data_IF_362561544895
#
_entry.id   IF_362561544895
#
_cell.length_a   1.000
_cell.length_b   1.000
_cell.length_c   1.000
_cell.angle_alpha   90.00
_cell.angle_beta   90.00
_cell.angle_gamma   90.00
#
_symmetry.space_group_name_H-M   'P 1'
#
loop_
_entity.id
_entity.type
_entity.pdbx_description
1 polymer ?
#
# COMPACT_ATOMS: atom_id res chain seq x y z
N UNK A 1 -5.51 17.04 5.34
CA UNK A 1 -5.81 16.78 4.24
C UNK A 1 -5.90 15.49 4.18
N UNK A 2 -7.21 14.57 3.80
CA UNK A 2 -7.59 12.70 3.87
C UNK A 2 -5.79 12.26 3.34
N UNK A 3 -5.51 11.38 3.93
CA UNK A 3 -4.69 10.14 4.11
C UNK A 3 -5.32 9.37 4.04
N UNK A 4 -4.23 8.06 3.17
CA UNK A 4 -4.86 6.57 3.01
C UNK A 4 -3.26 6.18 3.49
N UNK A 5 -3.71 5.21 4.61
CA UNK A 5 -2.42 4.51 5.02
C UNK A 5 -3.11 2.85 4.29
N UNK A 6 -1.94 2.60 3.68
CA UNK A 6 -2.14 1.48 3.33
C UNK A 6 -1.32 -0.10 4.09
N UNK A 7 -1.13 -0.74 4.57
CA UNK A 7 -0.57 -1.61 5.05
C UNK A 7 -0.45 -3.09 4.58
N UNK A 8 0.23 -3.98 5.41
CA UNK A 8 0.51 -6.03 5.17
C UNK A 8 1.64 -6.15 5.15
N UNK A 9 1.50 -7.82 5.51
CA UNK A 9 2.85 -8.54 5.72
C UNK A 9 3.38 -8.43 4.08
N UNK A 10 4.74 -7.80 4.17
CA UNK A 10 5.89 -7.77 3.24
C UNK A 10 5.74 -9.40 2.24
N UNK A 11 5.61 -9.36 0.74
CA UNK A 11 5.64 -10.57 0.38
C UNK A 11 7.24 -10.90 -0.07
N UNK A 12 7.25 -12.66 0.24
CA UNK A 12 8.70 -12.85 0.38
C UNK A 12 9.61 -12.80 1.48
N UNK A 13 8.89 -11.95 2.78
CA UNK A 13 9.82 -11.87 4.45
C UNK A 13 8.62 -12.30 5.57
N UNK A 14 8.47 -13.38 5.68
CA UNK A 14 7.31 -14.02 7.06
C UNK A 14 7.41 -12.91 8.28
N UNK A 15 6.26 -12.23 8.59
CA UNK A 15 6.15 -11.33 9.75
C UNK A 15 7.05 -10.19 9.97
N UNK A 16 6.91 -9.23 8.32
CA UNK A 16 7.32 -7.86 8.05
C UNK A 16 6.39 -7.58 7.89
N UNK A 17 5.57 -6.58 8.32
CA UNK A 17 4.04 -5.54 8.31
C UNK A 17 5.06 -4.35 7.65
N UNK A 18 4.78 -4.27 6.31
CA UNK A 18 5.36 -2.68 5.78
C UNK A 18 3.78 -1.82 5.78
N UNK A 19 4.07 -0.13 5.32
CA UNK A 19 3.21 0.58 4.90
C UNK A 19 3.40 1.88 4.28
N UNK A 20 2.41 2.48 3.47
CA UNK A 20 2.69 3.10 2.50
C UNK A 20 1.25 4.35 2.52
N UNK A 21 2.12 5.51 2.93
CA UNK A 21 0.60 7.20 2.83
C UNK A 21 0.50 7.76 1.64
N UNK A 22 -0.75 7.81 1.33
CA UNK A 22 -1.02 8.36 0.23
C UNK A 22 -2.02 9.70 0.55
N UNK A 23 -1.56 10.80 -0.13
CA UNK A 23 -2.47 11.98 0.22
C UNK A 23 -3.39 12.15 -0.93
N UNK A 24 -4.95 11.55 -0.62
CA UNK A 24 -5.78 11.57 -2.17
C UNK A 24 -6.45 12.73 -2.70
N UNK A 25 -5.70 13.92 -2.48
CA UNK A 25 -5.66 14.94 -3.14
C UNK A 25 -4.59 15.42 -3.73
N UNK A 26 -3.48 14.68 -3.31
CA UNK A 26 -2.14 15.54 -4.07
C UNK A 26 -0.88 14.54 -4.82
N UNK A 27 -1.40 12.79 -4.27
CA UNK A 27 -1.17 12.17 -4.75
C UNK A 27 -1.48 11.31 -5.85
N UNK A 28 -0.84 10.80 -7.02
CA UNK A 28 -1.46 10.04 -7.80
C UNK A 28 -0.82 8.28 -7.45
N UNK A 29 -1.98 7.56 -7.10
CA UNK A 29 -1.82 6.19 -6.82
C UNK A 29 -2.23 5.06 -7.50
N UNK A 30 -1.82 3.78 -7.15
CA UNK A 30 -2.96 2.84 -8.23
C UNK A 30 -2.12 1.48 -7.49
N UNK A 31 -3.57 0.90 -7.24
CA UNK A 31 -3.44 -0.34 -6.64
C UNK A 31 -3.48 -1.72 -7.49
N UNK A 32 -2.50 -2.67 -7.84
CA UNK A 32 -2.83 -4.05 -8.58
C UNK A 32 -2.64 -5.01 -7.83
N UNK A 33 -3.23 -5.77 -8.32
CA UNK A 33 -3.85 -7.33 -7.23
C UNK A 33 -3.31 -8.37 -8.48
N UNK A 34 -2.48 -9.58 -8.12
CA UNK A 34 -1.82 -10.73 -8.01
C UNK A 34 -2.85 -12.07 -7.83
N UNK A 35 -2.24 -13.17 -8.21
CA UNK A 35 -3.03 -14.39 -7.46
C UNK A 35 -2.40 -14.41 -5.59
N UNK A 36 -1.48 -14.00 -5.46
CA UNK A 36 -0.69 -14.20 -4.63
C UNK A 36 -0.60 -12.40 -3.75
N UNK A 37 -0.10 -11.04 -4.42
CA UNK A 37 0.15 -10.41 -4.27
C UNK A 37 -0.71 -8.99 -4.28
N UNK A 38 -0.49 -7.89 -3.66
CA UNK A 38 -0.97 -6.52 -3.89
C UNK A 38 0.19 -5.89 -3.88
N UNK A 39 0.49 -4.90 -5.04
CA UNK A 39 1.26 -3.86 -5.46
C UNK A 39 0.31 -2.13 -5.37
N UNK A 40 0.74 -1.68 -4.08
CA UNK A 40 0.05 -0.56 -3.68
C UNK A 40 1.46 0.59 -4.40
N UNK A 41 1.40 1.42 -5.43
CA UNK A 41 2.20 2.52 -6.04
C UNK A 41 1.86 3.95 -5.39
N UNK A 42 2.65 4.73 -5.16
CA UNK A 42 2.35 6.11 -4.65
C UNK A 42 3.25 6.52 -6.40
N UNK A 43 2.56 6.93 -7.59
CA UNK A 43 3.15 7.60 -8.55
C UNK A 43 3.97 8.97 -8.55
N UNK A 44 3.26 9.71 -7.74
CA UNK A 44 3.74 10.99 -7.26
C UNK A 44 5.30 10.91 -6.53
N UNK A 45 5.53 9.67 -5.76
CA UNK A 45 6.72 9.88 -5.39
C UNK A 45 7.86 8.98 -5.16
N UNK A 46 6.86 8.21 -6.26
CA UNK A 46 8.20 7.01 -6.77
C UNK A 46 7.93 5.64 -5.70
N UNK A 47 7.29 5.76 -4.40
CA UNK A 47 7.13 4.66 -2.79
C UNK A 47 6.11 3.51 -3.55
N UNK A 48 6.44 2.52 -3.06
CA UNK A 48 5.66 1.40 -3.23
C UNK A 48 5.56 0.44 -2.63
N UNK A 49 4.66 -0.42 -1.43
CA UNK A 49 4.53 -1.82 -0.76
C UNK A 49 4.23 -2.78 -1.61
N UNK A 50 4.69 -4.21 -1.70
CA UNK A 50 4.19 -5.09 -1.92
C UNK A 50 4.53 -6.26 -1.50
N UNK A 51 2.92 -6.81 -0.84
CA UNK A 51 2.15 -7.48 0.48
C UNK A 51 1.62 -9.25 0.18
N UNK A 52 1.61 -9.42 0.70
CA UNK A 52 0.85 -10.37 0.21
C UNK A 52 -1.10 -10.11 0.47
N UNK A 53 -1.40 -11.02 -0.49
CA UNK A 53 -3.03 -10.38 -0.92
C UNK A 53 -3.76 -10.12 -0.02
N UNK A 54 -4.00 -11.33 0.86
CA UNK A 54 -4.91 -11.59 1.90
C UNK A 54 -4.04 -10.46 3.16
N UNK A 55 -3.79 -9.83 2.89
CA UNK A 55 -2.86 -9.34 4.59
C UNK A 55 -3.19 -7.56 4.47
N UNK A 56 -3.04 -6.92 2.60
CA UNK A 56 -3.89 -6.14 2.56
C UNK A 56 -4.71 -5.30 3.48
N UNK A 57 -4.53 -4.12 4.49
CA UNK A 57 -5.33 -3.80 5.22
C UNK A 57 -4.89 -2.32 4.29
N UNK A 58 -6.66 -1.29 4.62
CA UNK A 58 -6.20 0.20 4.07
C UNK A 58 -6.99 0.90 5.55
N UNK A 59 -6.25 2.22 6.04
CA UNK A 59 -7.34 3.08 7.04
C UNK A 59 -7.26 4.38 6.32
N UNK A 60 -8.20 5.05 6.88
CA UNK A 60 -8.28 6.67 6.39
C UNK A 60 -8.17 7.32 7.60
N UNK A 61 -6.75 8.18 7.15
CA UNK A 61 -6.27 9.05 7.83
C UNK A 61 -6.47 10.61 7.65
N UNK A 62 -6.85 11.15 9.15
CA UNK A 62 -7.45 12.41 9.33
C UNK A 62 -6.07 13.63 9.06
#
# INVERSE_FOLDING_TARGET
MTKLSYSGLKYGKSDVEVKLLVDIQNDSFEITHTKEVSLVMNKSKGEYIVVNRKTLKFEVVA
#
